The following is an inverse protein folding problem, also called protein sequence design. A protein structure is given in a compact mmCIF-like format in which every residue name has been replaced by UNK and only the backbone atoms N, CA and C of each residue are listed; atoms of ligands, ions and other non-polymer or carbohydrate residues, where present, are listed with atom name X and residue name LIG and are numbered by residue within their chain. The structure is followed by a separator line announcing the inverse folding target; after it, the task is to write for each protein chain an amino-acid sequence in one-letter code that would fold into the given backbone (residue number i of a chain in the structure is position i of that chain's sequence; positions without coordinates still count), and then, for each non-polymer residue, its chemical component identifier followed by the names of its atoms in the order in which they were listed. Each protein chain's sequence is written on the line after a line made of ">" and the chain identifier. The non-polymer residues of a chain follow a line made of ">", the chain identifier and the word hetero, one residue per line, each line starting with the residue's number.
data_IF_575293005757
#
_entry.id   IF_575293005757
#
_cell.length_a   1.000
_cell.length_b   1.000
_cell.length_c   1.000
_cell.angle_alpha   90.00
_cell.angle_beta   90.00
_cell.angle_gamma   90.00
#
_symmetry.space_group_name_H-M   'P 1'
#
loop_
_entity.id
_entity.type
_entity.pdbx_description
1 polymer ?
#
# COMPACT_ATOMS: atom_id res chain seq x y z
N UNK A 1 -3.97 -7.87 2.55
CA UNK A 1 -4.98 -6.66 2.90
C UNK A 1 -4.65 -6.29 4.07
N UNK A 2 -4.91 -6.97 5.31
CA UNK A 2 -4.26 -6.80 5.99
C UNK A 2 -2.93 -6.00 6.78
N UNK A 3 -1.76 -6.83 5.77
CA UNK A 3 -0.34 -6.41 5.96
C UNK A 3 -0.27 -4.80 6.90
N UNK A 4 -0.94 -3.65 6.70
CA UNK A 4 -0.41 -2.50 6.98
C UNK A 4 -0.92 -2.44 7.90
N UNK A 5 -1.66 -2.88 8.69
CA UNK A 5 -2.43 -2.90 9.92
C UNK A 5 -0.92 -4.09 10.94
N UNK A 6 -0.50 -4.67 10.29
CA UNK A 6 0.56 -5.42 11.30
C UNK A 6 1.61 -4.66 11.16
N UNK A 7 2.34 -4.08 10.49
CA UNK A 7 2.96 -2.88 10.07
C UNK A 7 3.01 -1.58 10.97
N UNK A 8 1.91 -1.39 11.46
CA UNK A 8 1.23 -0.38 12.11
C UNK A 8 1.89 -1.27 13.66
N UNK A 9 1.25 -2.12 13.95
CA UNK A 9 1.39 -2.66 15.60
C UNK A 9 2.94 -3.01 15.65
N UNK A 10 3.56 -3.46 14.44
CA UNK A 10 5.06 -3.37 15.10
C UNK A 10 6.00 -2.39 14.79
N UNK A 11 5.36 -1.19 14.10
CA UNK A 11 6.35 0.23 14.52
C UNK A 11 6.02 0.74 15.58
N UNK A 12 4.58 0.92 16.38
CA UNK A 12 4.11 1.13 17.54
C UNK A 12 5.57 0.46 18.55
N UNK A 13 5.63 -0.55 18.54
CA UNK A 13 6.50 -1.59 19.29
C UNK A 13 7.78 -1.11 18.93
N UNK A 14 8.20 -0.80 17.71
CA UNK A 14 9.16 0.10 17.32
C UNK A 14 9.85 1.06 18.31
N UNK A 15 9.06 2.19 18.11
CA UNK A 15 8.78 3.42 18.84
C UNK A 15 8.42 3.23 20.08
N UNK A 16 8.05 2.43 20.39
CA UNK A 16 7.86 2.32 22.59
C UNK A 16 9.61 1.87 22.80
N UNK A 17 10.37 0.57 21.49
CA UNK A 17 11.15 0.51 22.08
C UNK A 17 12.72 1.28 22.33
N UNK A 18 12.29 2.69 21.10
CA UNK A 18 13.39 3.55 21.03
C UNK A 18 12.68 4.42 22.57
N UNK A 19 11.82 4.69 22.52
CA UNK A 19 11.19 5.26 23.54
C UNK A 19 11.82 5.02 25.25
N UNK A 20 11.61 4.17 25.00
CA UNK A 20 12.57 2.75 26.43
C UNK A 20 14.04 3.21 26.43
N UNK A 21 14.67 2.92 24.94
CA UNK A 21 16.02 2.81 25.48
C UNK A 21 16.77 4.23 25.58
N UNK A 22 16.29 5.25 25.14
CA UNK A 22 16.47 6.18 25.14
C UNK A 22 16.82 7.03 26.68
N UNK A 23 15.86 5.82 27.39
CA UNK A 23 16.16 6.47 28.90
C UNK A 23 16.44 8.02 29.62
N UNK A 24 15.28 8.79 28.77
CA UNK A 24 15.45 9.88 29.56
C UNK A 24 16.17 11.07 28.68
N UNK A 25 16.74 10.49 28.00
CA UNK A 25 17.54 11.83 26.94
C UNK A 25 16.60 11.63 25.16
N UNK A 26 16.19 12.58 25.43
CA UNK A 26 15.42 13.28 23.90
C UNK A 26 16.27 13.72 22.60
N UNK A 27 16.80 12.67 22.27
CA UNK A 27 17.11 12.68 21.17
C UNK A 27 16.22 12.62 19.76
N UNK A 28 15.91 13.06 18.92
CA UNK A 28 15.43 12.64 17.64
C UNK A 28 15.42 11.33 16.88
N UNK A 29 15.22 10.20 17.28
CA UNK A 29 15.55 8.70 16.46
C UNK A 29 14.45 8.37 15.31
N UNK A 30 14.57 8.79 14.44
CA UNK A 30 13.39 8.19 13.28
C UNK A 30 13.85 6.74 12.86
N UNK A 31 12.35 6.29 12.14
CA UNK A 31 12.70 4.48 11.54
C UNK A 31 12.92 4.67 10.28
N UNK A 32 13.94 3.57 9.75
CA UNK A 32 14.28 3.32 8.62
C UNK A 32 13.56 2.16 7.99
N UNK A 33 13.07 1.54 7.21
CA UNK A 33 12.49 0.71 6.70
C UNK A 33 13.55 0.41 5.54
N UNK A 34 14.57 -0.75 5.71
CA UNK A 34 15.94 -0.55 4.77
C UNK A 34 15.04 -1.74 3.67
N UNK A 35 14.44 -2.69 4.22
CA UNK A 35 13.62 -3.53 3.27
C UNK A 35 12.22 -3.66 3.27
N UNK A 36 11.42 -3.54 2.16
CA UNK A 36 10.37 -3.82 2.44
C UNK A 36 9.73 -4.54 0.74
N UNK A 37 8.80 -5.38 1.08
CA UNK A 37 8.15 -5.63 -0.23
C UNK A 37 6.93 -7.06 -0.29
N UNK A 38 6.20 -7.42 -0.76
CA UNK A 38 5.55 -8.66 -0.92
C UNK A 38 6.30 -8.98 -1.50
N UNK A 39 6.53 -10.82 -0.81
CA UNK A 39 7.36 -11.65 -1.13
C UNK A 39 6.68 -12.85 -1.09
N UNK A 40 6.44 -13.52 -1.99
CA UNK A 40 5.49 -14.81 -2.39
C UNK A 40 6.91 -16.05 -1.80
N UNK A 41 7.14 -15.78 -0.51
CA UNK A 41 8.34 -16.55 -0.71
C UNK A 41 7.98 -18.34 -0.43
N UNK A 42 7.89 -18.85 -1.56
CA UNK A 42 8.71 -20.14 -1.05
C UNK A 42 10.37 -20.37 -1.35
N UNK A 43 10.76 -20.65 -0.19
CA UNK A 43 12.13 -20.61 0.18
C UNK A 43 13.41 -21.74 -1.30
N UNK A 44 12.40 -22.87 -1.46
CA UNK A 44 12.94 -23.40 -2.50
C UNK A 44 12.84 -23.19 -3.91
N UNK A 45 11.97 -22.17 -4.81
CA UNK A 45 11.65 -21.93 -5.70
C UNK A 45 11.54 -20.31 -5.72
N UNK A 46 12.75 -19.88 -5.39
CA UNK A 46 12.51 -18.45 -5.97
C UNK A 46 12.61 -17.98 -7.21
N UNK A 47 10.94 -18.00 -8.00
CA UNK A 47 10.77 -17.89 -9.38
C UNK A 47 10.83 -16.09 -9.64
N UNK A 48 12.03 -16.35 -10.68
CA UNK A 48 12.12 -14.40 -11.05
C UNK A 48 11.37 -14.29 -11.98
N UNK A 49 9.96 -15.18 -12.34
CA UNK A 49 8.98 -14.67 -13.53
C UNK A 49 8.13 -14.53 -12.72
N UNK A 50 8.04 -14.52 -11.77
CA UNK A 50 6.71 -13.89 -10.18
C UNK A 50 6.09 -12.75 -10.97
N UNK A 51 4.59 -13.22 -11.09
CA UNK A 51 4.12 -11.88 -12.09
C UNK A 51 3.33 -11.46 -10.66
N UNK A 52 3.62 -9.97 -10.77
CA UNK A 52 2.88 -8.82 -10.00
C UNK A 52 1.44 -8.76 -10.50
N UNK A 53 0.42 -8.96 -9.64
CA UNK A 53 -0.64 -8.63 -10.38
C UNK A 53 -1.26 -7.38 -9.47
N UNK A 54 -2.66 -7.20 -10.05
CA UNK A 54 -3.32 -5.84 -9.48
C UNK A 54 -3.30 -6.20 -7.74
N UNK A 55 -3.72 -7.16 -7.49
CA UNK A 55 -3.60 -7.22 -5.68
C UNK A 55 -2.23 -7.12 -5.16
N UNK A 56 -1.48 -7.32 -5.77
CA UNK A 56 -0.02 -6.86 -5.38
C UNK A 56 0.14 -5.21 -5.16
N UNK A 57 -0.53 -4.42 -6.30
CA UNK A 57 -0.41 -3.05 -6.21
C UNK A 57 -1.03 -2.59 -5.54
N UNK A 58 -2.37 -3.38 -4.91
CA UNK A 58 -3.12 -2.55 -3.86
C UNK A 58 -2.39 -2.88 -2.69
N UNK A 59 -2.12 -3.97 -2.25
CA UNK A 59 -0.83 -3.64 -0.97
C UNK A 59 -0.02 -2.86 -0.96
N UNK A 60 0.94 -2.52 -2.08
CA UNK A 60 1.97 -1.93 -2.42
C UNK A 60 1.39 -0.41 -2.20
N UNK A 61 0.39 -0.25 -2.46
CA UNK A 61 -0.54 1.38 -2.41
C UNK A 61 -0.64 1.65 -0.97
N UNK A 62 -1.05 0.57 -0.10
CA UNK A 62 -1.67 0.38 1.32
C UNK A 62 -0.52 0.87 2.24
N UNK A 63 0.36 0.11 1.72
CA UNK A 63 2.00 0.52 2.54
C UNK A 63 1.77 1.57 2.25
N UNK A 64 2.10 1.77 0.90
CA UNK A 64 2.80 3.42 0.83
C UNK A 64 1.86 4.77 1.61
N UNK A 65 0.69 4.45 1.29
CA UNK A 65 -0.52 5.01 2.17
C UNK A 65 0.34 5.29 3.94
N UNK A 66 0.37 4.03 4.07
CA UNK A 66 1.00 3.64 5.71
C UNK A 66 1.99 4.49 6.18
N UNK A 67 2.74 4.33 4.78
CA UNK A 67 4.28 5.00 5.18
C UNK A 67 4.14 6.98 5.30
N UNK A 68 2.98 7.19 4.57
CA UNK A 68 2.67 8.94 3.85
C UNK A 68 2.11 9.28 5.62
N UNK A 69 1.80 8.04 6.09
CA UNK A 69 0.35 8.72 7.27
C UNK A 69 1.51 8.75 8.77
N UNK A 70 2.38 7.81 8.53
CA UNK A 70 3.82 8.03 9.57
C UNK A 70 4.91 8.32 9.39
N UNK A 71 5.35 9.98 7.99
CA UNK A 71 5.94 10.46 7.89
C UNK A 71 6.99 11.35 8.88
N UNK A 72 5.94 11.35 10.14
CA UNK A 72 6.76 11.96 11.09
C UNK A 72 7.88 11.46 12.27
N UNK A 73 7.60 9.78 12.12
CA UNK A 73 8.32 8.51 13.02
C UNK A 73 8.93 8.36 12.03
N UNK A 74 8.39 7.89 10.63
CA UNK A 74 9.26 7.50 9.03
C UNK A 74 9.70 7.90 8.31
N UNK A 75 11.44 8.18 7.94
CA UNK A 75 11.99 8.93 7.60
C UNK A 75 12.79 8.25 6.04
N UNK A 76 12.78 6.96 6.02
CA UNK A 76 13.15 6.25 5.35
C UNK A 76 12.30 4.76 4.83
N UNK A 77 12.07 4.16 3.37
CA UNK A 77 11.28 3.17 3.23
C UNK A 77 12.00 2.71 1.55
N UNK A 78 13.04 1.50 2.00
CA UNK A 78 13.29 1.13 0.72
C UNK A 78 12.18 -0.10 -0.20
N UNK A 79 12.36 -0.16 -0.76
CA UNK A 79 11.09 -1.37 -1.75
C UNK A 79 12.25 -2.27 -2.11
N UNK A 80 12.13 -3.19 -1.77
CA UNK A 80 13.47 -4.63 -1.97
C UNK A 80 13.06 -5.62 -2.75
N UNK A 81 13.24 -6.04 -3.76
CA UNK A 81 14.19 -5.33 -4.70
C UNK A 81 13.27 -4.37 -5.81
N UNK A 82 13.97 -3.30 -6.00
CA UNK A 82 13.07 -2.75 -7.72
C UNK A 82 13.33 -2.83 -8.37
N UNK A 83 14.23 -3.47 -9.04
CA UNK A 83 14.52 -4.21 -10.68
C UNK A 83 14.76 -6.13 -10.05
N UNK A 84 14.37 -6.14 -10.86
CA UNK A 84 14.01 -7.77 -11.40
C UNK A 84 13.99 -8.71 -10.00
N UNK A 85 13.65 -9.80 -9.90
CA UNK A 85 13.40 -10.90 -8.55
C UNK A 85 12.07 -10.46 -8.50
N UNK A 86 11.83 -9.84 -7.08
CA UNK A 86 10.21 -9.56 -6.61
C UNK A 86 10.02 -7.53 -7.10
N UNK A 87 11.01 -7.07 -8.02
CA UNK A 87 11.11 -5.91 -8.23
C UNK A 87 9.98 -5.04 -9.14
N UNK A 88 9.43 -4.54 -8.65
CA UNK A 88 8.39 -3.21 -9.83
C UNK A 88 9.06 -3.33 -11.15
N UNK A 89 10.64 -3.36 -11.48
CA UNK A 89 10.58 -3.50 -12.75
C UNK A 89 11.07 -4.99 -13.07
N UNK A 90 10.77 -5.33 -14.32
CA UNK A 90 11.21 -6.68 -15.17
C UNK A 90 12.17 -6.46 -16.49
N UNK A 91 13.47 -6.60 -15.70
CA UNK A 91 14.40 -6.12 -17.17
C UNK A 91 14.75 -7.51 -17.73
N UNK A 92 14.68 -7.95 -19.27
CA UNK A 92 15.21 -9.07 -19.94
C UNK A 92 16.07 -8.77 -20.93
N UNK A 93 16.85 -9.42 -21.67
CA UNK A 93 17.19 -9.20 -23.22
C UNK A 93 16.09 -8.22 -24.24
N UNK A 94 14.84 -8.62 -24.14
CA UNK A 94 13.87 -8.19 -24.56
C UNK A 94 13.50 -6.92 -24.36
N UNK A 95 13.60 -6.44 -23.09
CA UNK A 95 12.94 -5.12 -22.71
C UNK A 95 12.89 -4.81 -20.99
N UNK A 96 12.03 -3.77 -21.30
CA UNK A 96 11.71 -3.59 -19.91
C UNK A 96 10.07 -3.35 -19.36
N UNK A 97 9.69 -4.92 -18.89
CA UNK A 97 8.02 -4.73 -18.07
C UNK A 97 7.71 -3.82 -16.99
N UNK A 98 7.05 -3.12 -17.03
CA UNK A 98 6.82 -2.34 -15.51
C UNK A 98 5.20 -3.20 -15.13
N UNK A 99 5.96 -3.79 -14.02
CA UNK A 99 4.80 -4.11 -13.16
C UNK A 99 3.30 -3.66 -12.39
N UNK A 100 2.75 -4.38 -12.25
CA UNK A 100 1.86 -3.15 -11.57
C UNK A 100 2.16 -2.22 -10.41
N UNK A 101 2.71 -2.97 -9.34
CA UNK A 101 3.34 -2.19 -8.38
C UNK A 101 4.41 -0.98 -8.95
N UNK A 102 4.60 -0.75 -9.84
CA UNK A 102 5.82 0.26 -10.72
C UNK A 102 4.81 1.58 -10.63
N UNK A 103 3.55 1.28 -11.39
CA UNK A 103 2.69 1.89 -11.44
C UNK A 103 1.96 3.03 -10.41
N UNK A 104 2.04 2.14 -8.83
CA UNK A 104 1.49 2.95 -7.86
C UNK A 104 2.71 3.57 -7.11
N UNK A 105 4.11 3.43 -7.50
CA UNK A 105 5.10 4.22 -7.26
C UNK A 105 5.12 5.54 -8.06
N UNK A 106 4.78 5.24 -9.61
CA UNK A 106 4.92 6.12 -10.15
C UNK A 106 3.36 7.10 -9.85
N UNK A 107 2.45 6.55 -9.47
CA UNK A 107 1.30 7.64 -9.39
C UNK A 107 1.68 8.36 -8.17
N UNK A 108 2.15 7.98 -7.02
CA UNK A 108 2.55 8.45 -5.80
C UNK A 108 3.41 9.53 -5.44
N UNK A 109 4.84 9.11 -7.03
CA UNK A 109 5.39 10.01 -7.01
C UNK A 109 5.39 11.36 -7.61
N UNK A 110 4.29 11.17 -8.52
CA UNK A 110 3.54 12.81 -8.93
C UNK A 110 3.00 13.23 -8.49
N UNK A 111 1.82 12.75 -7.84
CA UNK A 111 1.11 13.10 -7.14
C UNK A 111 0.94 13.47 -5.20
N UNK A 112 2.36 13.37 -4.86
CA UNK A 112 2.14 13.34 -3.30
C UNK A 112 2.64 14.91 -3.34
N UNK A 113 1.85 15.78 -2.20
CA UNK A 113 2.38 16.68 -1.65
C UNK A 113 3.84 17.06 -0.47
N UNK A 114 4.31 17.69 -0.25
CA UNK A 114 5.01 17.82 0.55
C UNK A 114 4.68 18.13 2.19
N UNK A 115 3.22 17.87 2.44
CA UNK A 115 2.93 18.09 3.89
C UNK A 115 1.59 16.93 3.57
N UNK A 116 1.80 16.26 5.02
CA UNK A 116 0.87 15.45 5.23
C UNK A 116 -0.66 16.30 5.88
N UNK A 117 -1.83 15.95 5.13
CA UNK A 117 -3.06 16.58 5.58
C UNK A 117 -3.92 15.48 6.06
N UNK A 118 -4.77 16.01 7.66
CA UNK A 118 -5.81 15.25 7.89
C UNK A 118 -6.45 15.15 7.20
N UNK A 119 -6.80 13.54 6.71
CA UNK A 119 -8.03 12.80 6.26
C UNK A 119 -8.74 12.04 7.24
N UNK A 120 -10.02 12.31 7.11
CA UNK A 120 -11.41 11.20 7.83
C UNK A 120 -11.93 10.78 7.02
N UNK A 121 -12.06 9.81 7.16
CA UNK A 121 -13.20 8.66 6.32
C UNK A 121 -13.92 7.69 6.95
N UNK A 122 -15.28 8.41 6.36
CA UNK A 122 -16.35 8.39 6.97
C UNK A 122 -16.50 6.80 6.30
N UNK A 123 -16.52 5.70 6.63
CA UNK A 123 -17.18 4.69 5.36
C UNK A 123 -17.68 3.19 6.52
N UNK A 124 -19.18 2.70 6.66
CA UNK A 124 -19.72 1.80 7.32
C UNK A 124 -19.33 0.62 6.62
N UNK A 125 -18.82 0.77 5.27
CA UNK A 125 -18.54 -0.63 4.88
C UNK A 125 -17.06 -1.31 5.27
N UNK A 126 -17.46 -2.91 5.75
CA UNK A 126 -15.82 -3.30 5.91
C UNK A 126 -15.93 -4.82 5.58
N UNK A 127 -14.86 -5.23 5.15
CA UNK A 127 -14.33 -6.16 4.61
C UNK A 127 -13.92 -7.04 5.71
N UNK A 128 -14.04 -8.54 5.93
CA UNK A 128 -14.01 -9.08 6.73
C UNK A 128 -12.40 -9.97 5.87
N UNK A 129 -11.15 -10.32 6.28
CA UNK A 129 -10.06 -10.45 6.34
C UNK A 129 -9.80 -12.01 7.16
N UNK A 130 -9.91 -13.32 6.40
CA UNK A 130 -10.08 -14.01 6.69
C UNK A 130 -8.63 -14.96 7.10
N UNK A 131 -8.40 -15.52 8.05
CA UNK A 131 -7.17 -16.56 8.31
C UNK A 131 -5.96 -15.51 8.52
N UNK A 132 -6.35 -14.42 9.07
CA UNK A 132 -4.65 -13.26 9.72
C UNK A 132 -4.39 -14.13 10.65
N UNK A 133 -2.80 -14.57 10.43
CA UNK A 133 -2.18 -15.00 11.26
C UNK A 133 -1.24 -13.99 12.09
N UNK A 134 -1.59 -13.69 13.31
CA UNK A 134 -0.49 -12.49 14.22
C UNK A 134 0.45 -13.44 14.50
N UNK A 135 1.31 -12.88 13.95
CA UNK A 135 2.68 -13.56 14.52
C UNK A 135 3.12 -12.60 15.71
N UNK A 136 3.20 -13.62 16.80
CA UNK A 136 3.93 -13.15 17.75
C UNK A 136 5.25 -12.63 17.62
N UNK A 137 6.41 -11.75 18.24
CA UNK A 137 7.53 -11.15 17.97
C UNK A 137 8.13 -12.76 18.15
N UNK A 138 8.62 -13.35 17.26
CA UNK A 138 9.45 -14.41 17.29
C UNK A 138 8.67 -15.22 16.63
N UNK A 139 8.82 -16.06 15.83
CA UNK A 139 8.34 -16.93 14.82
C UNK A 139 8.31 -18.07 16.12
N UNK A 140 7.26 -18.50 16.67
CA UNK A 140 7.31 -20.02 17.43
C UNK A 140 6.80 -21.08 16.52
N UNK A 141 8.41 -21.36 15.51
CA UNK A 141 7.86 -22.52 15.01
C UNK A 141 8.79 -23.55 15.58
N UNK A 142 7.49 -24.30 16.28
CA UNK A 142 8.17 -25.43 16.67
C UNK A 142 8.80 -26.48 16.03
N UNK A 143 10.08 -26.04 15.86
CA UNK A 143 10.85 -26.77 15.24
C UNK A 143 11.21 -28.20 15.12
N UNK A 144 10.58 -29.17 16.05
CA UNK A 144 10.16 -30.91 15.74
C UNK A 144 8.88 -30.85 14.72
N UNK A 145 8.22 -30.38 14.72
CA UNK A 145 6.98 -30.54 13.89
C UNK A 145 6.54 -29.62 12.66
N UNK A 146 7.38 -28.72 12.29
CA UNK A 146 7.31 -27.67 11.40
C UNK A 146 5.64 -27.01 11.55
N UNK A 147 4.90 -26.97 12.51
CA UNK A 147 3.72 -26.73 12.79
C UNK A 147 3.64 -25.16 13.26
N UNK A 148 3.62 -24.18 13.03
CA UNK A 148 3.27 -22.33 13.18
C UNK A 148 2.01 -22.63 14.18
N UNK A 149 2.19 -22.37 15.08
CA UNK A 149 1.20 -22.39 15.98
C UNK A 149 0.49 -20.49 16.60
N UNK A 150 -0.39 -20.36 15.47
CA UNK A 150 -0.28 -18.71 15.12
C UNK A 150 -1.47 -19.32 15.73
N UNK A 151 -2.31 -18.43 16.91
CA UNK A 151 -3.58 -18.35 16.62
C UNK A 151 -3.94 -17.42 15.23
N UNK A 152 -5.03 -18.32 14.16
CA UNK A 152 -5.71 -17.65 13.26
C UNK A 152 -6.79 -17.09 13.68
N UNK A 153 -7.16 -15.55 13.52
CA UNK A 153 -8.62 -14.87 13.77
C UNK A 153 -8.68 -14.16 12.26
N UNK A 154 -9.92 -14.15 12.12
CA UNK A 154 -11.04 -13.22 11.16
C UNK A 154 -10.59 -11.94 12.00
N UNK A 155 -10.61 -10.56 10.77
CA UNK A 155 -10.45 -9.59 10.84
C UNK A 155 -11.40 -8.57 10.17
N UNK A 156 -11.95 -7.63 10.84
CA UNK A 156 -12.78 -6.43 10.15
C UNK A 156 -11.58 -5.39 9.94
N UNK A 157 -11.75 -4.92 8.11
CA UNK A 157 -11.12 -3.59 8.44
C UNK A 157 -12.19 -2.75 7.20
N UNK A 158 -11.66 -1.44 7.58
CA UNK A 158 -12.57 -0.59 6.61
C UNK A 158 -12.34 -0.94 5.00
N UNK A 159 -13.72 -0.72 4.07
CA UNK A 159 -13.75 -1.15 2.45
C UNK A 159 -12.50 0.17 2.08
N UNK A 160 -12.45 0.95 2.37
CA UNK A 160 -11.76 2.22 2.12
C UNK A 160 -10.55 2.49 3.24
N UNK A 161 -9.18 2.77 2.51
CA UNK A 161 -7.84 3.56 3.00
C UNK A 161 -7.65 4.84 2.06
N UNK A 162 -7.15 6.00 2.66
CA UNK A 162 -7.23 6.81 2.02
C UNK A 162 -6.03 7.85 3.23
N UNK A 163 -5.21 8.59 1.99
CA UNK A 163 -4.11 9.36 2.76
C UNK A 163 -4.20 10.72 1.52
N UNK A 164 -4.21 11.79 2.67
CA UNK A 164 -3.90 13.34 2.11
C UNK A 164 -2.90 13.94 2.06
N UNK A 165 -2.15 14.71 1.09
CA UNK A 165 -1.05 15.28 1.68
C UNK A 165 -1.51 16.68 0.05
N UNK A 166 -0.57 17.85 0.56
CA UNK A 166 -0.86 18.93 -0.16
C UNK A 166 0.32 19.87 -0.55
N UNK A 167 0.56 20.30 -1.61
CA UNK A 167 2.23 21.25 -1.79
C UNK A 167 1.69 21.85 -3.17
N UNK A 168 2.27 22.89 -3.86
CA UNK A 168 2.62 23.24 -5.03
C UNK A 168 1.12 23.91 -5.16
N UNK A 169 0.44 24.20 -4.07
CA UNK A 169 -1.18 24.95 -4.26
C UNK A 169 -2.46 23.76 -4.63
N UNK A 170 -2.27 22.29 -4.67
CA UNK A 170 -3.05 21.27 -5.00
C UNK A 170 -3.51 20.67 -3.80
N UNK A 171 -3.95 19.78 -2.95
CA UNK A 171 -4.69 18.45 -2.64
C UNK A 171 -4.42 17.29 -3.40
N UNK A 172 -3.48 16.52 -3.10
CA UNK A 172 -3.38 15.15 -3.39
C UNK A 172 -3.90 14.27 -2.30
N UNK A 173 -4.84 13.32 -2.85
CA UNK A 173 -5.80 12.14 -2.25
C UNK A 173 -5.50 10.57 -2.76
N UNK A 174 -4.40 10.09 -2.28
CA UNK A 174 -4.54 8.16 -2.56
C UNK A 174 -5.87 8.07 -1.49
N UNK A 175 -6.14 7.02 -2.38
CA UNK A 175 -7.37 6.15 -2.23
C UNK A 175 -7.12 5.11 -2.71
N UNK A 176 -7.90 3.84 -1.69
CA UNK A 176 -7.71 2.26 -2.25
C UNK A 176 -8.72 1.93 -1.73
N UNK A 177 -9.93 1.28 -2.55
CA UNK A 177 -10.70 0.57 -2.45
C UNK A 177 -10.13 -1.32 -2.36
N UNK A 178 -10.35 -1.82 -0.82
CA UNK A 178 -10.31 -2.99 -0.51
C UNK A 178 -11.18 -3.81 -0.69
N UNK A 179 -12.17 -3.58 -1.21
CA UNK A 179 -13.22 -4.55 -1.57
C UNK A 179 -13.19 -4.98 -2.77
N UNK A 180 -13.09 -6.97 -3.04
CA UNK A 180 -12.66 -6.85 -4.08
C UNK A 180 -14.24 -7.66 -4.93
N UNK A 181 -15.33 -7.01 -4.66
CA UNK A 181 -16.43 -7.45 -4.87
C UNK A 181 -17.47 -6.09 -5.41
N UNK A 182 -16.93 -4.63 -4.52
CA UNK A 182 -17.88 -3.89 -4.80
C UNK A 182 -17.18 -2.69 -5.22
N UNK A 183 -17.68 -1.82 -5.91
CA UNK A 183 -17.22 -0.13 -6.67
C UNK A 183 -17.52 0.99 -5.20
N UNK A 184 -16.71 1.87 -5.10
CA UNK A 184 -17.25 2.91 -4.13
C UNK A 184 -17.68 4.18 -4.69
N UNK A 185 -18.73 4.55 -3.74
CA UNK A 185 -18.62 6.31 -4.36
C UNK A 185 -18.30 7.32 -3.45
N UNK A 186 -17.52 8.14 -3.77
CA UNK A 186 -16.36 8.64 -2.32
C UNK A 186 -17.17 10.39 -2.58
N UNK A 187 -17.45 10.38 -1.70
CA UNK A 187 -18.37 12.29 -1.51
C UNK A 187 -17.19 13.19 -0.75
N UNK A 188 -16.07 13.76 -1.33
CA UNK A 188 -15.16 14.44 -0.85
C UNK A 188 -15.53 16.06 -0.58
N UNK A 189 -15.58 16.19 1.24
CA UNK A 189 -15.66 17.07 1.68
C UNK A 189 -14.32 18.00 1.99
N UNK A 190 -14.13 18.79 1.05
CA UNK A 190 -12.81 19.29 0.94
C UNK A 190 -13.32 21.29 0.31
N UNK A 191 -12.90 21.76 1.32
CA UNK A 191 -13.42 23.30 1.15
C UNK A 191 -12.83 24.07 -0.44
N UNK A 192 -13.69 24.50 -1.01
CA UNK A 192 -13.60 25.13 -1.90
C UNK A 192 -13.63 23.98 -2.88
N UNK A 193 -13.63 22.90 -3.24
CA UNK A 193 -13.38 21.93 -4.00
C UNK A 193 -14.83 22.04 -5.40
N UNK A 194 -15.90 22.09 -4.87
CA UNK A 194 -17.54 22.84 -5.62
C UNK A 194 -16.69 23.25 -6.93
N UNK A 195 -17.42 23.20 -8.19
CA UNK A 195 -16.94 23.24 -9.25
C UNK A 195 -15.78 23.66 -9.66
N UNK A 196 -14.65 22.95 -9.25
CA UNK A 196 -13.38 22.68 -9.63
C UNK A 196 -13.46 21.42 -10.06
N UNK A 197 -12.14 21.74 -11.16
CA UNK A 197 -11.72 20.14 -12.03
C UNK A 197 -10.89 19.13 -10.98
N UNK A 198 -11.32 17.91 -10.82
CA UNK A 198 -10.52 16.73 -9.96
C UNK A 198 -9.74 16.04 -11.45
N UNK A 199 -8.57 16.13 -11.00
CA UNK A 199 -7.58 15.12 -11.88
C UNK A 199 -8.11 13.78 -10.93
N UNK A 200 -8.48 12.32 -12.07
CA UNK A 200 -8.74 10.96 -11.04
C UNK A 200 -7.75 10.17 -11.86
N UNK A 201 -6.25 9.75 -11.27
CA UNK A 201 -5.75 8.62 -11.66
C UNK A 201 -6.10 7.47 -11.34
N UNK A 202 -6.89 6.51 -12.13
CA UNK A 202 -7.32 5.13 -11.41
C UNK A 202 -6.36 4.08 -11.93
N UNK A 203 -5.35 2.92 -11.17
CA UNK A 203 -5.13 1.43 -11.57
C UNK A 203 -6.10 0.89 -11.14
N UNK A 204 -6.89 -0.02 -12.37
CA UNK A 204 -7.70 -0.82 -12.34
C UNK A 204 -8.21 -2.16 -13.22
N UNK A 205 -8.45 -2.59 -13.05
CA UNK A 205 -8.78 -3.61 -13.88
C UNK A 205 -9.65 -5.26 -13.26
N UNK A 206 -10.49 -5.97 -14.53
CA UNK A 206 -11.70 -6.68 -13.84
C UNK A 206 -11.57 -7.63 -13.22
N UNK A 207 -10.15 -8.00 -13.01
CA UNK A 207 -9.65 -9.12 -12.21
C UNK A 207 -8.47 -9.00 -11.23
N UNK A 208 -8.47 -8.99 -10.04
CA UNK A 208 -7.08 -8.67 -9.16
C UNK A 208 -5.55 -9.29 -9.30
N UNK A 209 -6.11 -10.64 -10.30
CA UNK A 209 -4.91 -11.63 -10.91
C UNK A 209 -4.56 -10.99 -11.95
N UNK A 210 -5.21 -9.95 -12.56
CA UNK A 210 -4.80 -9.47 -13.72
C UNK A 210 -3.29 -9.16 -13.78
N UNK A 211 -2.22 -9.41 -14.71
CA UNK A 211 -0.85 -8.83 -14.32
C UNK A 211 -0.47 -8.41 -15.96
N UNK A 212 0.70 -7.44 -15.58
CA UNK A 212 1.26 -7.42 -16.87
C UNK A 212 2.40 -8.29 -17.30
N UNK A 213 2.48 -8.83 -18.23
CA UNK A 213 3.51 -9.87 -19.05
C UNK A 213 4.03 -9.00 -20.08
N UNK A 214 4.77 -10.44 -20.22
CA UNK A 214 5.71 -10.22 -21.93
C UNK A 214 4.60 -9.85 -22.82
N UNK A 215 3.72 -10.67 -23.10
CA UNK A 215 2.66 -10.70 -24.22
C UNK A 215 1.41 -9.69 -23.46
N UNK A 216 1.41 -8.90 -22.68
CA UNK A 216 0.44 -7.93 -22.31
C UNK A 216 1.10 -7.15 -21.22
N UNK A 217 2.10 -6.26 -21.74
CA UNK A 217 2.56 -5.49 -21.14
C UNK A 217 1.96 -4.15 -20.44
N UNK A 218 0.78 -4.09 -20.67
CA UNK A 218 -0.49 -3.17 -20.77
C UNK A 218 -1.16 -2.84 -20.22
N UNK A 219 -1.95 -4.76 -19.76
CA UNK A 219 -2.49 -4.90 -19.63
C UNK A 219 -3.64 -4.04 -18.01
N UNK A 220 -2.77 -3.99 -17.46
CA UNK A 220 -3.03 -3.15 -16.24
C UNK A 220 -2.01 -1.82 -16.04
N UNK A 221 -2.84 -1.06 -16.49
CA UNK A 221 -2.11 0.51 -16.17
C UNK A 221 -3.09 1.74 -16.10
N UNK A 222 -2.50 2.67 -15.51
CA UNK A 222 -3.51 3.95 -14.87
C UNK A 222 -3.86 4.69 -16.35
N UNK A 223 -5.45 4.70 -15.77
CA UNK A 223 -6.03 5.38 -16.37
C UNK A 223 -6.39 7.14 -15.85
N UNK A 224 -6.37 7.97 -16.88
CA UNK A 224 -6.84 9.30 -15.79
C UNK A 224 -8.25 10.01 -16.34
N UNK A 225 -9.03 10.24 -15.76
CA UNK A 225 -10.11 11.21 -15.94
C UNK A 225 -10.22 12.35 -15.28
N UNK A 226 -11.32 13.42 -15.66
CA UNK A 226 -11.57 14.68 -15.52
C UNK A 226 -12.99 14.44 -15.19
N UNK A 227 -12.52 15.01 -13.45
CA UNK A 227 -14.46 15.05 -12.53
C UNK A 227 -14.42 16.48 -12.64
N UNK A 228 -15.91 16.44 -12.26
CA UNK A 228 -16.38 17.96 -10.92
C UNK A 228 -16.27 17.54 -9.64
N UNK A 229 -15.30 18.38 -9.23
CA UNK A 229 -14.90 18.15 -7.95
C UNK A 229 -16.39 18.48 -6.55
N UNK A 230 -17.34 18.65 -7.14
CA UNK A 230 -18.99 18.37 -6.40
C UNK A 230 -19.53 17.32 -6.45
N UNK A 231 -19.30 16.34 -6.97
CA UNK A 231 -19.52 14.96 -7.85
C UNK A 231 -19.05 13.67 -7.05
N UNK A 232 -19.86 12.78 -6.32
CA UNK A 232 -19.08 11.73 -6.45
C UNK A 232 -18.06 10.73 -6.80
N UNK A 233 -17.50 10.60 -6.79
CA UNK A 233 -16.23 9.94 -7.09
C UNK A 233 -16.10 8.67 -7.27
N UNK A 234 -16.60 7.56 -8.28
CA UNK A 234 -16.39 6.65 -7.98
C UNK A 234 -15.26 5.48 -8.11
N UNK A 235 -14.77 4.86 -7.32
CA UNK A 235 -13.60 3.65 -6.99
C UNK A 235 -13.87 2.75 -7.11
N UNK A 236 -13.38 2.26 -8.16
CA UNK A 236 -13.22 0.44 -8.07
C UNK A 236 -12.38 -0.36 -7.69
#
# INVERSE_FOLDING_TARGET
>A
LYIPYQIDERHKLTLASIITGQNGVKNEIKVAWDEWNMFGWNFSTVNQDETYSLHDAIITALILNWLVRNCDTVKMAMYSTFVNITGALHVTKEGCLKRTPYYVFQMLANHTGSQLVRADVDCDSRITVHDVRRLPFGINIDKKNHVVTDKVIDQDIPAIDAVATAGDGAVYLSVVNQSLTEDCLLTLDIPGLSGKAVEKLELYSDSIRDANTADQPERVTPASSILDGGQPVPIR
#
